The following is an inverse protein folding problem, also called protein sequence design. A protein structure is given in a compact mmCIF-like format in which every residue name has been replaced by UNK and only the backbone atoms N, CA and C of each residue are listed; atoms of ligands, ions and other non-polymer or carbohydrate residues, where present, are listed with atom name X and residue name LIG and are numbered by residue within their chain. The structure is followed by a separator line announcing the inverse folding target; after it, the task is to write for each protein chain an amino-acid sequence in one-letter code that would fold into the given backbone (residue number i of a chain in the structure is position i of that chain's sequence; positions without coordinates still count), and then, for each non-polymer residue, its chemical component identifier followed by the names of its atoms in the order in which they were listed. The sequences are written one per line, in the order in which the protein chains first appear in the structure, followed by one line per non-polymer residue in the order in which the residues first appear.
data_IF_272424255971
#
_entry.id   IF_272424255971
#
_cell.length_a   1.000
_cell.length_b   1.000
_cell.length_c   1.000
_cell.angle_alpha   90.00
_cell.angle_beta   90.00
_cell.angle_gamma   90.00
#
_symmetry.space_group_name_H-M   'P 1'
#
loop_
_entity.id
_entity.type
_entity.pdbx_description
1 polymer ?
#
# COMPACT_ATOMS: atom_id res chain seq x y z
N UNK A 1 21.41 22.79 -16.91
CA UNK A 1 20.30 21.98 -16.85
C UNK A 1 20.38 21.66 -15.15
N UNK A 2 19.11 22.01 -15.05
CA UNK A 2 19.17 21.27 -13.42
C UNK A 2 18.93 19.83 -13.31
N UNK A 3 19.93 19.26 -12.59
CA UNK A 3 19.85 18.03 -12.45
C UNK A 3 18.23 17.49 -11.30
N UNK A 4 17.87 16.49 -11.91
CA UNK A 4 16.27 16.37 -11.69
C UNK A 4 17.14 14.88 -10.66
N UNK A 5 16.92 15.38 -9.24
CA UNK A 5 17.07 14.27 -8.16
C UNK A 5 15.94 13.18 -8.44
N UNK A 6 16.31 12.43 -8.92
CA UNK A 6 15.41 10.56 -8.95
C UNK A 6 15.46 10.56 -7.29
N UNK A 7 13.95 10.66 -6.43
CA UNK A 7 13.85 9.98 -5.17
C UNK A 7 14.78 8.39 -5.35
N UNK A 8 15.62 8.13 -4.31
CA UNK A 8 15.68 7.12 -4.40
C UNK A 8 15.00 5.84 -4.10
N UNK A 9 15.26 5.05 -5.47
CA UNK A 9 14.56 3.34 -4.65
C UNK A 9 14.31 3.37 -3.16
N UNK A 10 12.84 3.60 -3.20
CA UNK A 10 12.36 3.06 -2.12
C UNK A 10 11.76 1.35 -2.32
N UNK A 11 12.59 0.82 -1.25
CA UNK A 11 12.79 -0.68 -1.26
C UNK A 11 11.43 -1.11 -0.60
N UNK A 12 10.19 -1.94 -0.77
CA UNK A 12 9.05 -2.39 -0.08
C UNK A 12 9.63 -2.87 1.16
N UNK A 13 9.67 -2.50 2.10
CA UNK A 13 9.84 -3.23 3.44
C UNK A 13 9.45 -4.11 3.79
N UNK A 14 8.28 -4.87 3.25
CA UNK A 14 7.23 -6.01 3.43
C UNK A 14 6.92 -6.57 2.09
N UNK A 15 6.55 -7.77 2.15
CA UNK A 15 6.07 -8.68 1.05
C UNK A 15 4.54 -8.38 1.01
N UNK A 16 4.17 -8.32 -0.42
CA UNK A 16 2.53 -8.49 -0.93
C UNK A 16 1.82 -9.60 -0.26
N UNK A 17 0.57 -9.02 0.30
CA UNK A 17 -0.10 -9.96 0.87
C UNK A 17 0.02 -10.16 2.81
N UNK A 18 0.93 -9.72 3.12
CA UNK A 18 1.24 -10.07 4.45
C UNK A 18 -0.06 -9.07 5.42
N UNK A 19 -1.23 -9.70 5.42
CA UNK A 19 -2.40 -9.43 5.62
C UNK A 19 -2.24 -8.58 7.50
N UNK A 20 -1.85 -9.01 8.37
CA UNK A 20 -1.48 -8.66 9.31
C UNK A 20 -1.08 -7.11 9.93
N UNK A 21 -0.21 -6.66 8.73
CA UNK A 21 0.50 -5.54 8.35
C UNK A 21 -0.75 -4.37 7.49
N UNK A 22 -1.32 -4.90 6.24
CA UNK A 22 -1.92 -4.46 5.48
C UNK A 22 -3.15 -4.28 6.22
N UNK A 23 -4.08 -4.70 7.09
CA UNK A 23 -5.03 -4.22 7.87
C UNK A 23 -5.03 -3.27 8.37
N UNK A 24 -3.88 -2.98 9.24
CA UNK A 24 -3.30 -1.94 10.01
C UNK A 24 -4.16 -0.83 9.72
N UNK A 25 -4.96 -0.04 10.57
CA UNK A 25 -5.22 1.32 10.44
C UNK A 25 -4.24 2.49 10.66
N UNK A 26 -3.94 3.40 9.70
CA UNK A 26 -3.05 4.60 10.40
C UNK A 26 -3.96 5.49 10.97
N UNK A 27 -3.25 6.08 11.64
CA UNK A 27 -3.29 6.91 13.00
C UNK A 27 -3.35 8.04 12.34
N UNK A 28 -4.04 8.90 13.02
CA UNK A 28 -4.29 10.12 12.52
C UNK A 28 -3.80 11.13 12.25
N UNK A 29 -2.70 11.01 12.82
CA UNK A 29 -1.72 11.60 12.53
C UNK A 29 -0.34 11.50 11.35
N UNK A 30 -0.17 10.06 11.34
CA UNK A 30 0.52 9.53 9.60
C UNK A 30 -0.59 10.09 8.58
N UNK A 31 -1.94 9.80 8.66
CA UNK A 31 -2.60 10.75 7.67
C UNK A 31 -2.43 11.91 7.48
N UNK A 32 -2.46 12.51 8.27
CA UNK A 32 -2.04 14.11 8.47
C UNK A 32 -0.84 14.24 7.67
N UNK A 33 0.70 13.55 7.64
CA UNK A 33 1.36 13.70 7.01
C UNK A 33 1.93 12.92 6.08
N UNK A 34 0.47 12.41 5.48
CA UNK A 34 0.34 11.13 3.97
C UNK A 34 1.70 10.14 4.32
N UNK A 35 1.38 9.69 5.59
CA UNK A 35 2.44 8.17 5.83
C UNK A 35 1.42 7.24 5.81
N UNK A 36 0.79 7.07 4.75
CA UNK A 36 -0.24 6.06 4.60
C UNK A 36 0.06 5.63 2.99
N UNK A 37 -0.57 4.21 3.36
CA UNK A 37 -0.67 3.63 1.55
C UNK A 37 -2.14 3.09 1.66
N UNK A 38 -2.90 3.01 0.82
CA UNK A 38 -4.67 2.53 0.17
C UNK A 38 -4.50 1.25 -0.09
N UNK A 39 -4.88 0.31 0.52
CA UNK A 39 -5.07 -1.11 0.34
C UNK A 39 -6.12 -1.44 -0.46
N UNK A 40 -6.40 -2.12 -1.76
CA UNK A 40 -7.57 -2.40 -2.20
C UNK A 40 -7.49 -3.79 -2.31
N UNK A 41 -8.30 -4.25 -1.38
CA UNK A 41 -8.80 -5.55 -1.48
C UNK A 41 -9.37 -6.10 -2.74
N UNK A 42 -9.18 -7.16 -3.44
CA UNK A 42 -9.60 -7.82 -4.66
C UNK A 42 -10.50 -9.07 -4.23
N UNK A 43 -11.80 -9.38 -4.09
CA UNK A 43 -12.67 -10.19 -3.90
C UNK A 43 -12.95 -11.10 -5.25
N UNK A 44 -12.36 -12.27 -5.63
CA UNK A 44 -12.74 -13.07 -6.67
C UNK A 44 -14.16 -13.69 -6.52
N UNK A 45 -15.66 -13.42 -7.34
CA UNK A 45 -16.41 -13.83 -6.66
C UNK A 45 -16.56 -15.01 -7.84
N UNK A 46 -16.23 -16.49 -7.72
CA UNK A 46 -16.58 -17.36 -8.31
C UNK A 46 -18.02 -17.55 -8.56
N UNK A 47 -18.48 -17.11 -9.86
CA UNK A 47 -19.26 -17.68 -10.51
C UNK A 47 -20.22 -18.78 -10.25
N UNK A 48 -21.18 -19.04 -9.36
CA UNK A 48 -21.65 -20.41 -9.14
C UNK A 48 -21.57 -21.23 -10.46
N UNK A 49 -21.16 -22.83 -10.09
CA UNK A 49 -21.34 -24.15 -11.34
C UNK A 49 -22.10 -23.96 -11.53
N UNK A 50 -22.95 -24.32 -12.40
CA UNK A 50 -24.27 -24.74 -12.72
C UNK A 50 -24.04 -26.33 -13.33
#
# INVERSE_FOLDING_TARGET
MPAVKRPGKREPRFAPGNEDLLEQPATPEEKKRGEFTRVTTLSFDEVEPS
#
